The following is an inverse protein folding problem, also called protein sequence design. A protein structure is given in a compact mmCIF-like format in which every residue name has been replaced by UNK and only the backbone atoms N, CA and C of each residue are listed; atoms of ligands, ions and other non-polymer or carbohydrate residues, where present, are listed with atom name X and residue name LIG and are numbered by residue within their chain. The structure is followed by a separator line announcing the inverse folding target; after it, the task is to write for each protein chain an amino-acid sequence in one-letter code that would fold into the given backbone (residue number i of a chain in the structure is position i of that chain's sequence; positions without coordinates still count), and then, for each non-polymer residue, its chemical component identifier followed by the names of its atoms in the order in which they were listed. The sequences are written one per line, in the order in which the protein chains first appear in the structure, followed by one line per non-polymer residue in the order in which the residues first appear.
data_IF_456152956818
#
_entry.id   IF_456152956818
#
_cell.length_a   1.000
_cell.length_b   1.000
_cell.length_c   1.000
_cell.angle_alpha   90.00
_cell.angle_beta   90.00
_cell.angle_gamma   90.00
#
_symmetry.space_group_name_H-M   'P 1'
#
loop_
_entity.id
_entity.type
_entity.pdbx_description
1 polymer ?
#
# COMPACT_ATOMS: atom_id res chain seq x y z
N UNK A 1 0.25 -50.85 12.48
CA UNK A 1 0.75 -49.91 11.41
C UNK A 1 1.07 -48.19 11.15
N UNK A 2 1.87 -47.67 12.09
CA UNK A 2 1.84 -46.15 12.37
C UNK A 2 3.09 -45.83 11.21
N UNK A 3 2.65 -45.02 9.92
CA UNK A 3 3.16 -44.95 9.36
C UNK A 3 3.42 -43.21 9.42
N UNK A 4 4.73 -42.60 9.66
CA UNK A 4 5.59 -41.49 10.31
C UNK A 4 5.02 -40.77 8.60
N UNK A 5 4.29 -39.57 9.13
CA UNK A 5 4.75 -38.50 7.89
C UNK A 5 5.56 -37.96 8.50
N UNK A 6 6.96 -37.72 7.59
CA UNK A 6 7.79 -36.90 7.85
C UNK A 6 7.59 -35.47 7.41
N UNK A 7 7.49 -34.25 8.51
CA UNK A 7 7.05 -33.07 8.23
C UNK A 7 8.46 -32.61 6.90
N UNK A 8 8.34 -31.80 5.90
CA UNK A 8 9.37 -31.63 5.53
C UNK A 8 10.10 -30.51 5.86
N UNK A 9 11.46 -30.59 5.87
CA UNK A 9 12.49 -29.98 6.31
C UNK A 9 12.23 -28.90 6.34
N UNK A 10 12.02 -27.69 7.47
CA UNK A 10 12.26 -26.52 7.30
C UNK A 10 13.27 -25.64 6.54
N UNK A 11 13.06 -25.00 5.48
CA UNK A 11 14.03 -24.16 4.93
C UNK A 11 14.78 -23.13 5.56
N UNK A 12 16.03 -23.98 6.02
CA UNK A 12 16.83 -22.76 6.28
C UNK A 12 16.83 -21.49 6.06
N UNK A 13 16.76 -20.57 7.03
CA UNK A 13 16.97 -19.15 6.25
C UNK A 13 18.29 -18.70 6.90
N UNK A 14 19.13 -18.07 5.79
CA UNK A 14 20.37 -17.90 6.02
C UNK A 14 20.16 -16.13 6.23
N UNK A 15 21.46 -15.76 7.11
CA UNK A 15 20.75 -13.87 7.29
C UNK A 15 22.53 -13.72 7.01
N UNK A 16 22.73 -13.06 6.10
CA UNK A 16 24.61 -12.32 5.90
C UNK A 16 24.42 -10.71 6.35
N UNK A 17 24.93 -10.53 7.54
CA UNK A 17 25.00 -9.85 8.03
C UNK A 17 26.90 -8.65 7.78
N UNK A 18 26.88 -7.81 7.15
CA UNK A 18 27.86 -6.48 6.67
C UNK A 18 28.06 -5.65 7.96
N UNK A 19 28.93 -6.02 8.57
CA UNK A 19 29.24 -4.73 9.67
C UNK A 19 30.63 -4.09 9.79
N UNK A 20 30.82 -3.25 11.16
CA UNK A 20 32.27 -2.74 11.13
C UNK A 20 32.02 -2.58 12.84
N UNK A 21 33.51 -2.69 13.12
CA UNK A 21 34.15 -2.25 14.61
C UNK A 21 33.75 -0.62 14.97
N UNK A 22 33.51 -0.42 16.01
CA UNK A 22 32.94 0.84 16.70
C UNK A 22 32.01 1.35 15.93
N UNK A 23 30.77 0.35 15.48
CA UNK A 23 29.46 0.94 14.75
C UNK A 23 28.36 0.57 15.58
N UNK A 24 27.83 1.97 16.57
CA UNK A 24 26.89 1.65 17.48
C UNK A 24 25.42 1.35 16.53
N UNK A 25 25.46 0.96 15.49
CA UNK A 25 24.10 0.14 14.71
C UNK A 25 24.26 -1.15 14.71
N UNK A 26 25.77 -1.44 14.55
CA UNK A 26 25.93 -2.79 14.16
C UNK A 26 25.67 -3.80 14.94
N UNK A 27 26.22 -3.27 16.75
CA UNK A 27 26.43 -3.95 17.97
C UNK A 27 24.84 -3.75 18.39
N UNK A 28 23.57 -3.27 18.06
CA UNK A 28 22.02 -3.15 18.71
C UNK A 28 21.83 -4.03 17.53
N UNK A 29 22.54 -4.40 16.17
CA UNK A 29 21.88 -5.07 15.33
C UNK A 29 21.90 -6.56 15.22
N UNK A 30 23.40 -6.94 15.65
CA UNK A 30 23.71 -8.27 16.08
C UNK A 30 23.36 -8.89 17.30
N UNK A 31 22.91 -7.79 18.55
CA UNK A 31 22.22 -8.49 19.49
C UNK A 31 21.08 -8.69 19.51
N UNK A 32 20.14 -7.72 18.56
CA UNK A 32 18.91 -8.04 18.04
C UNK A 32 18.89 -9.92 16.68
N UNK A 33 19.78 -9.78 16.15
CA UNK A 33 19.78 -11.21 15.55
C UNK A 33 20.23 -12.29 16.42
N UNK A 34 20.82 -12.24 17.08
CA UNK A 34 21.36 -13.36 18.21
C UNK A 34 20.26 -13.85 19.16
N UNK A 35 19.33 -12.60 19.47
CA UNK A 35 17.91 -13.39 19.75
C UNK A 35 16.81 -13.46 19.19
N UNK A 36 17.21 -13.74 17.72
CA UNK A 36 16.44 -13.84 17.24
C UNK A 36 16.74 -15.29 16.26
N UNK A 37 17.78 -15.87 16.31
CA UNK A 37 18.10 -16.98 16.26
C UNK A 37 18.01 -17.99 17.58
N UNK A 38 18.06 -17.51 18.65
CA UNK A 38 17.94 -18.18 19.99
C UNK A 38 16.80 -19.08 19.78
N UNK A 39 15.47 -17.84 19.29
CA UNK A 39 14.32 -17.98 19.39
C UNK A 39 13.65 -19.24 18.15
N UNK A 40 14.68 -19.03 17.24
CA UNK A 40 14.02 -20.11 16.08
C UNK A 40 15.40 -20.79 15.50
N UNK A 41 15.71 -21.89 15.67
CA UNK A 41 16.52 -23.11 15.13
C UNK A 41 16.89 -22.74 13.83
N UNK A 42 15.91 -22.83 13.12
CA UNK A 42 15.90 -22.33 11.22
C UNK A 42 16.22 -21.33 11.11
N UNK A 43 17.00 -19.85 11.67
CA UNK A 43 17.98 -19.25 11.35
C UNK A 43 19.15 -19.48 11.60
N UNK A 44 19.91 -19.30 10.54
CA UNK A 44 21.29 -19.05 10.56
C UNK A 44 22.26 -17.76 10.07
N UNK A 45 22.91 -17.39 10.90
CA UNK A 45 23.39 -15.79 10.74
C UNK A 45 25.14 -15.88 10.20
N UNK A 46 25.32 -15.27 9.59
CA UNK A 46 26.49 -14.82 8.75
C UNK A 46 27.08 -13.62 9.22
N UNK A 47 27.95 -13.13 9.72
CA UNK A 47 28.70 -11.97 9.97
C UNK A 47 29.90 -11.86 9.43
N UNK A 48 30.30 -10.47 8.49
CA UNK A 48 31.12 -10.23 7.95
C UNK A 48 31.85 -8.68 7.94
N UNK A 49 32.51 -8.79 8.94
CA UNK A 49 33.47 -7.62 9.26
C UNK A 49 34.33 -6.86 7.57
N UNK A 50 33.65 -5.48 7.76
CA UNK A 50 33.95 -4.77 6.12
C UNK A 50 35.28 -3.80 6.32
N UNK A 51 35.67 -3.27 8.01
CA UNK A 51 36.96 -2.33 7.93
C UNK A 51 38.11 -2.98 7.82
N UNK A 52 38.23 -4.68 8.19
CA UNK A 52 39.66 -4.97 8.24
C UNK A 52 39.73 -6.15 7.25
N UNK A 53 38.49 -6.70 6.63
CA UNK A 53 38.90 -7.54 5.66
C UNK A 53 38.30 -6.62 4.38
N UNK A 54 39.26 -6.74 3.61
CA UNK A 54 38.78 -6.34 1.90
C UNK A 54 38.20 -6.88 0.81
N UNK A 55 38.20 -8.28 1.53
CA UNK A 55 37.38 -9.40 0.80
C UNK A 55 35.91 -9.54 1.35
N UNK A 56 35.74 -9.20 2.15
CA UNK A 56 34.25 -8.82 2.80
C UNK A 56 33.70 -7.47 2.05
N UNK A 57 34.62 -6.59 2.39
CA UNK A 57 34.38 -5.51 1.60
C UNK A 57 33.74 -5.59 0.08
N UNK A 58 34.57 -6.15 -0.87
CA UNK A 58 34.14 -6.68 -1.94
C UNK A 58 32.94 -7.75 -1.94
N UNK A 59 32.71 -8.34 -1.00
CA UNK A 59 31.53 -9.20 -1.14
C UNK A 59 30.33 -8.29 -0.46
N UNK A 60 30.33 -7.29 0.02
CA UNK A 60 29.61 -6.37 0.31
C UNK A 60 28.84 -5.47 -0.83
N UNK A 61 30.02 -4.80 -1.48
CA UNK A 61 29.67 -4.31 -2.84
C UNK A 61 29.16 -4.93 -4.34
N UNK A 62 29.42 -6.22 -3.75
CA UNK A 62 28.82 -7.24 -5.31
C UNK A 62 27.67 -7.25 -4.81
N UNK A 63 27.03 -7.60 -3.30
CA UNK A 63 25.69 -7.96 -2.84
C UNK A 63 25.05 -6.96 -2.69
N UNK A 64 25.73 -5.93 -2.82
CA UNK A 64 24.64 -4.50 -2.88
C UNK A 64 24.48 -3.96 -4.37
N UNK A 65 25.59 -4.50 -5.56
CA UNK A 65 25.08 -4.07 -6.84
C UNK A 65 24.26 -5.34 -7.00
N UNK A 66 24.06 -6.39 -6.72
CA UNK A 66 23.20 -7.32 -6.67
C UNK A 66 21.30 -7.05 -6.33
N UNK A 67 21.63 -6.37 -5.50
CA UNK A 67 20.62 -5.63 -4.70
C UNK A 67 19.95 -4.00 -4.95
N UNK A 68 20.82 -3.70 -6.03
CA UNK A 68 20.33 -2.61 -6.69
C UNK A 68 20.69 -1.02 -5.51
N UNK A 69 21.17 -1.26 -4.45
CA UNK A 69 21.49 -0.60 -3.29
C UNK A 69 22.73 0.13 -3.30
N UNK A 70 23.25 1.34 -2.80
CA UNK A 70 24.40 1.46 -3.04
C UNK A 70 25.49 1.44 -1.28
N UNK A 71 26.59 1.03 -1.91
CA UNK A 71 27.55 0.14 -0.99
C UNK A 71 28.72 0.95 0.07
N UNK A 72 27.66 2.05 0.72
CA UNK A 72 28.40 3.29 0.82
C UNK A 72 28.19 2.67 3.17
N UNK A 73 27.54 2.18 3.49
CA UNK A 73 27.29 2.21 4.79
C UNK A 73 27.03 0.99 5.11
N UNK A 74 27.25 0.95 6.64
CA UNK A 74 27.13 -0.39 7.57
C UNK A 74 26.16 0.18 8.50
N UNK A 75 25.09 -0.85 9.46
CA UNK A 75 25.44 -2.42 8.55
C UNK A 75 24.37 -2.61 7.60
N UNK A 76 25.08 -3.69 6.78
CA UNK A 76 24.07 -4.01 5.83
C UNK A 76 23.40 -5.49 5.91
N UNK A 77 22.05 -5.74 6.15
CA UNK A 77 21.58 -7.05 6.29
C UNK A 77 20.85 -7.81 5.42
N UNK A 78 21.45 -9.12 4.58
CA UNK A 78 20.93 -9.42 3.33
C UNK A 78 20.67 -10.68 4.07
N UNK A 79 18.83 -10.30 4.71
CA UNK A 79 18.27 -11.42 4.98
C UNK A 79 17.28 -12.34 4.14
N UNK A 80 16.64 -11.38 3.06
CA UNK A 80 15.19 -11.81 2.36
C UNK A 80 15.20 -10.87 0.77
N UNK A 81 15.99 -10.27 -0.08
CA UNK A 81 15.60 -9.74 -1.01
C UNK A 81 16.16 -10.45 -2.20
N UNK A 82 16.72 -11.92 -1.75
CA UNK A 82 16.69 -13.37 -2.46
C UNK A 82 15.38 -13.88 -2.62
N UNK A 83 14.33 -13.86 -2.09
CA UNK A 83 13.19 -14.25 -1.47
C UNK A 83 12.21 -12.92 -2.18
N UNK A 84 12.58 -11.88 -2.26
CA UNK A 84 11.13 -11.49 -2.93
C UNK A 84 11.49 -10.25 -4.01
N UNK A 85 13.02 -10.49 -4.39
CA UNK A 85 13.05 -10.41 -5.90
C UNK A 85 12.48 -11.76 -6.71
N UNK A 86 12.02 -12.69 -6.00
CA UNK A 86 11.92 -14.18 -6.67
C UNK A 86 10.34 -14.15 -7.14
N UNK A 87 9.42 -13.07 -7.10
CA UNK A 87 8.24 -13.11 -8.32
C UNK A 87 8.64 -13.20 -9.49
N UNK A 88 9.13 -13.58 -9.90
CA UNK A 88 9.43 -13.79 -11.67
C UNK A 88 8.39 -13.73 -12.79
N UNK A 89 7.35 -14.01 -12.33
CA UNK A 89 6.27 -14.20 -13.13
C UNK A 89 5.76 -12.80 -13.27
N UNK A 90 6.21 -12.24 -14.36
CA UNK A 90 5.85 -11.04 -14.63
C UNK A 90 4.41 -10.99 -15.03
N UNK A 91 3.86 -11.64 -15.61
CA UNK A 91 2.34 -12.63 -16.01
C UNK A 91 1.60 -12.21 -14.98
N UNK A 92 2.13 -13.02 -13.73
CA UNK A 92 0.91 -13.23 -12.75
C UNK A 92 0.84 -11.57 -11.80
N UNK A 93 2.23 -10.72 -11.99
CA UNK A 93 1.94 -9.23 -11.64
C UNK A 93 0.91 -8.46 -12.18
N UNK A 94 0.86 -8.39 -13.67
CA UNK A 94 0.15 -8.06 -14.57
C UNK A 94 -1.78 -7.82 -14.92
N UNK A 95 -1.37 -9.68 -14.42
CA UNK A 95 -3.15 -10.26 -13.83
C UNK A 95 -3.35 -10.12 -13.01
N UNK A 96 -2.60 -10.08 -11.52
CA UNK A 96 -3.52 -9.43 -10.56
C UNK A 96 -3.48 -7.97 -10.71
N UNK A 97 -2.52 -7.11 -10.86
CA UNK A 97 -2.92 -5.51 -10.88
C UNK A 97 -3.99 -5.59 -11.96
N UNK A 98 -4.25 -5.89 -13.22
CA UNK A 98 -4.80 -6.07 -14.44
C UNK A 98 -6.49 -6.07 -13.51
N UNK A 99 -6.54 -7.31 -12.69
CA UNK A 99 -7.60 -7.84 -11.97
C UNK A 99 -7.96 -6.53 -10.93
N UNK A 100 -7.00 -5.97 -10.43
CA UNK A 100 -7.58 -4.91 -9.21
C UNK A 100 -7.84 -3.51 -10.38
N UNK A 101 -7.52 -3.24 -11.00
CA UNK A 101 -8.04 -2.03 -11.99
C UNK A 101 -9.24 -2.11 -12.46
N UNK A 102 -9.15 -3.86 -12.99
CA UNK A 102 -10.52 -4.30 -13.58
C UNK A 102 -12.45 -4.04 -12.18
N UNK A 103 -12.00 -4.43 -11.32
CA UNK A 103 -12.45 -5.08 -9.82
C UNK A 103 -12.99 -3.36 -9.22
N UNK A 104 -11.90 -2.39 -9.51
CA UNK A 104 -12.33 -0.94 -9.38
C UNK A 104 -13.27 -0.40 -10.10
N UNK A 105 -13.03 -0.92 -11.48
CA UNK A 105 -13.78 0.01 -12.40
C UNK A 105 -15.29 -0.86 -12.50
N UNK A 106 -15.11 -2.11 -11.75
CA UNK A 106 -16.77 -2.50 -11.50
C UNK A 106 -17.52 -1.62 -10.77
N UNK A 107 -16.77 -2.15 -9.29
CA UNK A 107 -17.16 -1.34 -8.00
C UNK A 107 -17.31 0.21 -8.14
N UNK A 108 -16.68 1.05 -8.98
CA UNK A 108 -17.16 2.51 -9.24
C UNK A 108 -18.20 2.51 -9.98
N UNK A 109 -18.30 1.71 -11.01
CA UNK A 109 -19.78 1.37 -12.16
C UNK A 109 -21.08 1.56 -11.36
N UNK A 110 -20.78 0.03 -10.29
CA UNK A 110 -21.71 -0.14 -9.21
C UNK A 110 -22.13 0.97 -8.17
N UNK A 111 -20.94 1.51 -7.42
CA UNK A 111 -21.70 3.00 -6.76
C UNK A 111 -22.34 4.18 -7.45
N UNK A 112 -21.64 4.48 -8.54
CA UNK A 112 -22.42 5.46 -9.72
C UNK A 112 -23.43 5.19 -9.61
N UNK A 113 -23.60 4.38 -10.42
CA UNK A 113 -25.03 3.74 -10.81
C UNK A 113 -26.43 3.39 -9.86
N UNK A 114 -25.65 2.90 -8.55
CA UNK A 114 -26.67 2.95 -7.28
C UNK A 114 -27.02 4.67 -7.04
N UNK A 115 -26.06 5.79 -6.81
CA UNK A 115 -25.79 6.47 -6.44
C UNK A 115 -26.78 7.62 -7.76
N UNK A 116 -26.58 7.52 -8.95
CA UNK A 116 -27.58 8.15 -9.81
C UNK A 116 -28.71 7.73 -9.70
N UNK A 117 -29.15 6.11 -9.42
CA UNK A 117 -30.40 5.59 -8.61
C UNK A 117 -31.11 6.51 -7.44
N UNK A 118 -30.32 7.11 -6.48
CA UNK A 118 -30.21 7.55 -5.00
C UNK A 118 -30.85 8.70 -5.61
N UNK A 119 -29.43 9.59 -6.40
CA UNK A 119 -30.00 10.96 -6.61
C UNK A 119 -31.86 11.28 -7.64
N UNK A 120 -31.69 10.03 -8.77
CA UNK A 120 -32.90 10.47 -8.75
C UNK A 120 -34.76 10.02 -7.64
N UNK A 121 -34.23 9.32 -6.86
CA UNK A 121 -35.34 9.06 -5.68
C UNK A 121 -35.21 9.75 -5.06
N UNK A 122 -33.95 10.68 -4.29
CA UNK A 122 -33.73 11.40 -2.84
C UNK A 122 -33.02 12.83 -3.23
N UNK A 123 -33.62 14.19 -3.32
CA UNK A 123 -33.23 15.29 -2.83
C UNK A 123 -32.91 16.02 -1.73
N UNK A 124 -31.84 15.02 -1.39
CA UNK A 124 -31.05 15.09 -0.37
C UNK A 124 -29.35 15.02 0.14
N UNK A 125 -29.13 16.15 -0.39
CA UNK A 125 -27.41 15.46 -0.63
C UNK A 125 -26.73 15.99 1.06
N UNK A 126 -27.37 16.84 1.75
CA UNK A 126 -26.63 17.51 2.70
C UNK A 126 -25.79 16.60 4.12
N UNK A 127 -26.83 15.55 4.66
CA UNK A 127 -26.25 14.36 5.56
C UNK A 127 -25.13 14.07 5.46
N UNK A 128 -25.14 13.38 4.23
CA UNK A 128 -23.75 12.60 3.64
C UNK A 128 -22.73 13.23 3.80
N UNK A 129 -22.87 14.78 2.92
CA UNK A 129 -21.40 15.49 3.00
C UNK A 129 -20.89 15.78 4.05
N UNK A 130 -21.87 15.84 5.59
CA UNK A 130 -20.95 15.91 6.43
C UNK A 130 -20.69 15.58 7.25
N UNK A 131 -21.02 13.96 7.16
CA UNK A 131 -20.38 12.59 7.36
C UNK A 131 -19.44 12.02 6.91
N UNK A 132 -18.97 12.74 5.37
CA UNK A 132 -17.43 12.73 4.97
C UNK A 132 -16.69 13.71 5.42
N UNK A 133 -17.22 14.83 5.70
CA UNK A 133 -16.16 16.22 5.78
C UNK A 133 -15.75 15.75 7.60
N UNK A 134 -16.61 14.75 8.47
CA UNK A 134 -16.58 14.72 10.04
C UNK A 134 -15.24 14.04 10.14
N UNK A 135 -15.40 12.44 8.98
CA UNK A 135 -14.60 11.55 8.55
C UNK A 135 -13.02 12.03 8.12
N UNK A 136 -13.35 13.20 6.80
CA UNK A 136 -11.72 13.53 6.46
C UNK A 136 -11.48 14.47 8.05
N UNK A 137 -11.88 15.17 8.93
CA UNK A 137 -11.33 16.05 9.86
C UNK A 137 -10.54 15.21 10.77
N UNK A 138 -11.74 13.88 10.91
CA UNK A 138 -10.47 12.93 11.92
C UNK A 138 -9.81 12.36 11.70
N UNK A 139 -9.63 11.72 10.19
CA UNK A 139 -8.40 11.48 9.68
C UNK A 139 -7.27 12.77 9.49
N UNK A 140 -7.51 13.50 9.10
CA UNK A 140 -6.66 14.39 9.10
C UNK A 140 -5.98 14.92 10.29
N UNK A 141 -6.89 15.19 11.15
CA UNK A 141 -5.93 15.33 12.52
C UNK A 141 -5.10 14.20 13.12
N UNK A 142 -5.64 12.55 12.98
CA UNK A 142 -4.81 11.78 12.81
C UNK A 142 -3.17 11.85 11.80
N UNK A 143 -3.50 12.36 11.51
CA UNK A 143 -2.27 11.95 10.14
C UNK A 143 -1.08 13.28 11.22
N UNK A 144 -1.65 14.48 10.94
CA UNK A 144 -1.06 15.29 11.54
C UNK A 144 -0.61 15.36 12.81
N UNK A 145 -1.25 15.06 13.84
CA UNK A 145 -1.13 14.10 15.01
C UNK A 145 0.18 13.00 15.06
N UNK A 146 0.07 12.00 14.06
CA UNK A 146 0.91 11.43 13.92
C UNK A 146 2.84 11.96 13.29
N UNK A 147 2.86 12.80 12.29
CA UNK A 147 3.57 14.28 12.33
C UNK A 147 4.32 14.84 13.32
N UNK A 148 3.07 15.17 14.10
CA UNK A 148 4.03 16.25 15.28
C UNK A 148 4.55 14.91 16.56
N UNK A 149 3.68 13.48 16.60
CA UNK A 149 4.20 12.52 17.57
C UNK A 149 5.08 12.00 17.52
N UNK A 150 5.71 11.36 15.78
CA UNK A 150 6.48 10.37 15.37
C UNK A 150 7.67 11.21 15.02
N UNK A 151 8.74 11.55 15.42
CA UNK A 151 9.97 11.95 14.89
C UNK A 151 10.29 10.96 13.78
N UNK A 152 10.12 9.59 14.09
CA UNK A 152 11.07 8.78 13.62
C UNK A 152 10.11 8.11 12.85
N UNK A 153 9.10 8.50 12.34
CA UNK A 153 7.65 7.89 11.46
C UNK A 153 7.94 6.06 11.66
N UNK A 154 8.19 5.51 13.39
CA UNK A 154 7.57 4.16 14.09
C UNK A 154 6.40 4.65 13.81
N UNK A 155 5.50 3.72 13.16
CA UNK A 155 4.21 3.02 13.12
C UNK A 155 4.00 2.96 14.61
N UNK A 156 3.71 3.70 15.83
CA UNK A 156 2.92 3.18 17.08
C UNK A 156 1.98 2.83 17.01
N UNK A 157 1.15 2.03 15.72
CA UNK A 157 -0.18 1.26 15.77
C UNK A 157 0.40 -0.22 16.50
N UNK A 158 0.03 -0.49 17.55
CA UNK A 158 -0.20 -1.38 18.53
C UNK A 158 1.37 -3.11 18.27
N UNK A 159 1.84 -2.52 18.59
CA UNK A 159 2.88 -3.73 18.88
C UNK A 159 3.63 -3.83 17.37
N UNK A 160 4.93 -4.18 16.87
CA UNK A 160 5.48 -4.75 16.05
C UNK A 160 4.93 -5.93 15.92
N UNK A 161 4.73 -6.58 16.43
CA UNK A 161 3.65 -8.21 15.85
C UNK A 161 2.70 -8.10 15.77
N UNK A 162 1.58 -6.90 15.81
CA UNK A 162 0.31 -7.44 15.56
C UNK A 162 0.29 -6.98 14.33
N UNK A 163 0.90 -5.86 13.80
CA UNK A 163 1.32 -4.72 12.22
C UNK A 163 1.84 -6.13 12.05
N UNK A 164 2.99 -7.17 11.99
CA UNK A 164 3.52 -8.38 11.22
C UNK A 164 2.35 -9.20 11.41
N UNK A 165 1.59 -9.66 12.00
CA UNK A 165 0.72 -10.38 11.78
C UNK A 165 -0.38 -10.55 11.18
N UNK A 166 -0.75 -9.45 10.81
CA UNK A 166 -1.92 -8.54 10.00
C UNK A 166 -0.69 -8.71 8.54
N UNK A 167 0.37 -8.25 8.24
CA UNK A 167 1.34 -8.48 6.84
C UNK A 167 1.74 -9.84 7.02
N UNK A 168 2.00 -10.12 7.43
CA UNK A 168 2.16 -11.45 7.66
C UNK A 168 0.94 -12.97 6.70
N UNK A 169 0.05 -12.28 7.57
CA UNK A 169 -1.62 -13.12 7.16
C UNK A 169 -1.66 -12.29 6.05
N UNK A 170 -1.50 -10.66 5.69
CA UNK A 170 -1.77 -10.37 4.38
C UNK A 170 -1.37 -10.95 3.18
N UNK A 171 0.21 -11.20 3.25
CA UNK A 171 1.44 -12.01 2.63
C UNK A 171 1.74 -13.17 2.25
N UNK A 172 0.85 -14.10 3.84
CA UNK A 172 0.78 -15.68 3.36
C UNK A 172 -0.73 -15.76 2.75
N UNK A 173 -1.67 -14.60 2.29
CA UNK A 173 -2.99 -14.42 2.18
C UNK A 173 -2.59 -14.96 0.49
N UNK A 174 -1.59 -13.76 -0.05
CA UNK A 174 -1.34 -13.47 -1.19
C UNK A 174 0.01 -14.32 -2.36
N UNK A 175 0.50 -15.05 -1.39
CA UNK A 175 1.85 -16.21 -1.37
C UNK A 175 0.93 -17.56 -1.29
N UNK A 176 -0.22 -17.47 -0.95
CA UNK A 176 -0.63 -18.47 -1.03
C UNK A 176 -1.31 -19.35 -2.55
N UNK A 177 -0.39 -20.58 -2.72
CA UNK A 177 -0.55 -21.08 -4.18
C UNK A 177 -2.14 -21.00 -4.43
N UNK A 178 -2.85 -20.70 -3.65
CA UNK A 178 -4.36 -20.26 -4.94
C UNK A 178 -4.34 -19.00 -5.40
N UNK A 179 -4.32 -18.88 -6.22
CA UNK A 179 -4.63 -17.73 -7.08
C UNK A 179 -6.27 -17.30 -7.13
N UNK A 180 -7.16 -18.00 -6.23
CA UNK A 180 -8.82 -17.25 -5.92
C UNK A 180 -8.34 -16.64 -4.69
N UNK A 181 -7.91 -17.25 -3.98
CA UNK A 181 -7.31 -16.74 -2.24
C UNK A 181 -6.70 -15.26 -2.46
N UNK A 182 -5.65 -15.28 -3.24
CA UNK A 182 -5.18 -13.34 -3.65
C UNK A 182 -6.20 -12.78 -4.66
N UNK A 183 -7.24 -13.52 -5.24
CA UNK A 183 -7.90 -12.65 -6.17
C UNK A 183 -8.92 -11.64 -5.23
N UNK A 184 -9.49 -12.58 -4.19
CA UNK A 184 -10.57 -12.34 -3.15
C UNK A 184 -9.84 -11.05 -2.47
N UNK A 185 -8.40 -11.10 -2.01
CA UNK A 185 -7.67 -9.54 -1.00
C UNK A 185 -7.96 -8.89 -2.03
N UNK A 186 -7.58 -9.33 -3.34
CA UNK A 186 -7.32 -7.75 -4.28
C UNK A 186 -9.03 -7.31 -4.27
N UNK A 187 -10.00 -7.99 -4.59
CA UNK A 187 -10.90 -7.41 -4.88
C UNK A 187 -11.60 -6.50 -3.55
N UNK A 188 -11.41 -7.04 -2.20
CA UNK A 188 -11.82 -6.82 -0.86
C UNK A 188 -11.40 -5.36 -0.87
N UNK A 189 -9.71 -5.31 -1.39
CA UNK A 189 -8.87 -4.29 -1.07
C UNK A 189 -9.27 -3.15 -2.22
N UNK A 190 -9.79 -3.55 -3.00
CA UNK A 190 -10.40 -2.87 -4.40
C UNK A 190 -11.40 -2.09 -3.68
N UNK A 191 -12.89 -2.57 -2.95
CA UNK A 191 -13.86 -2.04 -2.40
C UNK A 191 -13.20 -1.08 -1.49
N UNK A 192 -12.84 -1.20 -0.84
CA UNK A 192 -12.02 -0.47 0.30
C UNK A 192 -11.61 1.06 0.08
N UNK A 193 -11.02 0.74 -1.17
CA UNK A 193 -10.36 1.70 -1.34
C UNK A 193 -11.33 2.70 -2.52
N UNK A 194 -12.10 2.10 -3.46
CA UNK A 194 -12.85 2.94 -4.23
C UNK A 194 -14.18 3.65 -3.38
N UNK A 195 -14.02 3.19 -2.29
CA UNK A 195 -15.26 4.13 -1.42
C UNK A 195 -14.64 5.03 -0.84
N UNK A 196 -13.82 4.98 -0.49
CA UNK A 196 -12.74 6.47 -0.14
C UNK A 196 -12.58 7.09 -0.72
N UNK A 197 -12.10 6.89 -2.37
CA UNK A 197 -11.87 7.81 -3.29
C UNK A 197 -13.14 8.36 -3.67
N UNK A 198 -14.42 7.63 -3.97
CA UNK A 198 -15.61 8.44 -4.04
C UNK A 198 -16.10 9.19 -3.31
N UNK A 199 -15.68 9.09 -2.06
CA UNK A 199 -16.21 10.34 -0.64
C UNK A 199 -15.02 11.17 -1.33
N UNK A 200 -14.17 11.19 -1.75
CA UNK A 200 -13.39 11.99 -1.67
C UNK A 200 -13.70 12.84 -3.12
N UNK A 201 -13.83 12.34 -4.30
CA UNK A 201 -13.76 12.78 -4.92
C UNK A 201 -15.51 13.23 -5.33
N UNK A 202 -16.34 12.73 -4.88
CA UNK A 202 -17.50 12.90 -4.82
C UNK A 202 -18.45 14.07 -5.66
N UNK A 203 -17.85 15.25 -5.41
CA UNK A 203 -18.23 16.69 -6.61
C UNK A 203 -18.43 16.28 -7.57
N UNK A 204 -17.10 15.30 -8.50
CA UNK A 204 -17.17 15.37 -9.69
C UNK A 204 -18.59 14.75 -10.24
N UNK A 205 -18.74 13.47 -9.81
CA UNK A 205 -19.38 12.51 -10.16
C UNK A 205 -20.77 13.06 -9.90
N UNK A 206 -21.33 13.67 -9.23
CA UNK A 206 -22.36 14.16 -7.98
C UNK A 206 -22.87 15.63 -9.53
N UNK A 207 -22.10 16.05 -9.73
CA UNK A 207 -22.25 16.97 -11.24
C UNK A 207 -22.21 16.32 -12.35
N UNK A 208 -21.72 15.85 -12.59
CA UNK A 208 -21.93 14.64 -13.67
C UNK A 208 -23.24 13.94 -13.76
N UNK A 209 -23.50 13.54 -12.63
CA UNK A 209 -24.95 12.92 -12.30
C UNK A 209 -26.16 13.52 -12.07
N UNK A 210 -26.06 14.58 -11.90
CA UNK A 210 -26.97 15.85 -12.17
C UNK A 210 -27.14 16.00 -13.67
N UNK A 211 -26.67 16.68 -14.00
CA UNK A 211 -26.33 16.96 -15.12
C UNK A 211 -26.81 15.77 -16.45
N UNK A 212 -26.53 14.64 -16.52
CA UNK A 212 -27.03 13.52 -16.87
C UNK A 212 -28.81 13.55 -16.58
N UNK A 213 -29.03 13.31 -15.16
CA UNK A 213 -30.39 13.39 -14.56
C UNK A 213 -31.21 14.66 -15.45
N UNK A 214 -30.91 15.41 -15.59
CA UNK A 214 -31.64 16.44 -16.33
C UNK A 214 -31.68 16.53 -17.59
N UNK A 215 -30.91 15.52 -18.20
CA UNK A 215 -31.10 15.50 -19.81
C UNK A 215 -32.07 14.42 -20.36
N UNK A 216 -32.96 14.11 -19.55
CA UNK A 216 -34.31 13.20 -20.21
C UNK A 216 -33.76 12.09 -21.31
N UNK A 217 -32.74 11.29 -20.91
CA UNK A 217 -31.99 10.25 -21.73
C UNK A 217 -32.49 8.73 -21.75
N UNK A 218 -32.31 8.16 -22.89
CA UNK A 218 -32.83 6.82 -22.30
C UNK A 218 -31.83 6.04 -21.65
N UNK A 219 -32.19 4.64 -21.06
CA UNK A 219 -31.25 4.10 -20.13
C UNK A 219 -30.18 3.52 -20.34
N UNK A 220 -30.03 2.81 -21.43
CA UNK A 220 -28.93 3.08 -22.47
C UNK A 220 -27.60 3.87 -22.66
N UNK A 221 -28.22 5.11 -23.14
CA UNK A 221 -27.49 6.60 -22.65
C UNK A 221 -26.68 7.06 -21.65
N UNK A 222 -27.67 6.60 -20.67
CA UNK A 222 -27.02 6.60 -18.83
C UNK A 222 -25.71 5.91 -18.94
N UNK A 223 -26.31 4.63 -19.20
CA UNK A 223 -24.95 3.70 -18.96
C UNK A 223 -23.78 3.85 -19.96
N UNK A 224 -23.80 4.44 -20.81
CA UNK A 224 -22.73 4.38 -21.91
C UNK A 224 -21.91 5.64 -21.08
N UNK A 225 -22.96 6.63 -20.91
CA UNK A 225 -22.21 7.94 -20.53
C UNK A 225 -21.26 7.77 -18.55
N UNK A 226 -21.95 6.84 -18.18
CA UNK A 226 -21.45 6.21 -16.67
C UNK A 226 -20.18 5.08 -17.19
N UNK A 227 -20.13 4.48 -18.08
CA UNK A 227 -19.04 3.11 -18.34
C UNK A 227 -17.57 4.27 -19.62
N UNK A 228 -18.20 5.76 -19.94
CA UNK A 228 -17.19 6.45 -20.18
C UNK A 228 -16.54 7.57 -18.98
N UNK A 229 -17.16 7.60 -18.42
CA UNK A 229 -16.67 8.25 -17.34
C UNK A 229 -15.81 7.39 -16.38
N UNK A 230 -16.10 6.00 -16.42
CA UNK A 230 -15.20 5.29 -15.32
C UNK A 230 -14.30 4.93 -16.22
N UNK A 231 -14.20 4.90 -17.36
CA UNK A 231 -12.84 4.46 -18.67
C UNK A 231 -11.92 5.72 -18.25
N UNK A 232 -11.94 6.71 -18.13
CA UNK A 232 -11.35 7.90 -18.15
C UNK A 232 -10.93 8.10 -16.63
N UNK A 233 -11.64 7.80 -15.54
CA UNK A 233 -11.23 7.89 -14.07
C UNK A 233 -10.86 6.47 -14.05
N UNK A 234 -10.49 5.40 -14.70
CA UNK A 234 -9.64 4.64 -14.03
C UNK A 234 -8.27 4.30 -15.04
N UNK A 235 -7.85 5.51 -16.11
CA UNK A 235 -6.87 5.41 -16.90
C UNK A 235 -5.85 5.78 -16.57
N UNK A 236 -5.80 7.31 -15.21
CA UNK A 236 -4.24 7.68 -14.40
C UNK A 236 -4.29 5.84 -13.35
N UNK A 237 -5.06 5.30 -12.87
CA UNK A 237 -4.52 3.72 -12.03
C UNK A 237 -3.97 3.06 -13.10
N UNK A 238 -4.38 3.03 -14.54
CA UNK A 238 -3.81 2.28 -15.33
C UNK A 238 -2.44 2.45 -15.97
N UNK A 239 -2.29 4.13 -15.90
CA UNK A 239 -0.87 4.51 -15.82
C UNK A 239 0.14 5.03 -14.74
N UNK A 240 -0.57 4.53 -13.79
CA UNK A 240 0.21 4.27 -12.22
C UNK A 240 0.39 3.10 -12.53
N UNK A 241 -0.18 2.52 -12.39
CA UNK A 241 -0.35 0.35 -12.24
C UNK A 241 1.37 0.15 -13.55
N UNK A 242 1.19 0.73 -14.60
CA UNK A 242 1.84 0.55 -15.93
C UNK A 242 3.07 1.14 -15.53
N UNK A 243 3.57 2.46 -15.03
CA UNK A 243 4.65 2.62 -14.57
C UNK A 243 5.71 1.83 -13.39
N UNK A 244 4.37 1.67 -12.32
CA UNK A 244 4.87 0.92 -11.42
C UNK A 244 5.65 -0.41 -11.75
N UNK A 245 4.78 -1.05 -12.31
CA UNK A 245 5.03 -2.62 -12.84
C UNK A 245 5.90 -2.74 -14.15
N UNK A 246 6.30 -1.02 -14.36
CA UNK A 246 7.84 -0.88 -15.46
C UNK A 246 8.96 -0.68 -14.88
N UNK A 247 9.13 0.61 -13.71
CA UNK A 247 10.13 1.11 -12.75
C UNK A 247 10.28 -0.09 -11.71
N UNK A 248 9.71 -0.97 -11.70
CA UNK A 248 9.84 -1.89 -10.10
C UNK A 248 11.28 -2.30 -10.01
N UNK A 249 12.14 -1.15 -10.34
CA UNK A 249 13.79 -1.59 -9.94
C UNK A 249 14.45 -0.24 -9.17
N UNK A 250 13.18 0.74 -9.08
CA UNK A 250 13.51 1.95 -8.05
C UNK A 250 12.75 2.73 -7.60
N UNK A 251 12.36 2.43 -6.07
CA UNK A 251 11.86 3.37 -5.13
C UNK A 251 12.19 2.78 -3.62
N UNK A 252 13.19 2.92 -3.65
CA UNK A 252 13.49 3.36 -1.93
C UNK A 252 12.77 4.40 -1.78
N UNK A 253 11.57 4.39 -1.33
CA UNK A 253 10.64 5.83 -0.60
C UNK A 253 11.71 6.13 1.15
N UNK A 254 12.05 6.96 0.33
CA UNK A 254 12.79 7.37 1.81
C UNK A 254 11.88 8.00 2.76
N UNK A 255 12.30 7.52 4.36
CA UNK A 255 11.39 7.99 5.37
C UNK A 255 11.42 9.30 5.22
N UNK A 256 11.98 10.56 5.12
CA UNK A 256 11.78 11.98 4.96
C UNK A 256 10.81 12.04 3.79
N UNK A 257 10.29 11.32 2.43
CA UNK A 257 9.53 12.08 1.71
C UNK A 257 8.11 11.22 1.80
N UNK A 258 8.12 9.96 2.97
CA UNK A 258 6.49 9.60 3.88
C UNK A 258 6.23 10.49 4.98
N UNK A 259 7.75 11.24 5.75
CA UNK A 259 7.09 11.96 6.74
C UNK A 259 6.25 13.90 6.57
N UNK A 260 6.99 13.87 4.87
CA UNK A 260 6.36 14.91 4.36
C UNK A 260 5.07 14.88 3.72
N UNK A 261 4.76 13.59 3.34
CA UNK A 261 3.65 13.11 2.67
C UNK A 261 2.44 13.03 3.40
N UNK A 262 2.74 12.74 4.97
CA UNK A 262 1.87 12.86 5.62
C UNK A 262 1.45 13.86 6.17
N UNK A 263 2.37 14.81 6.33
CA UNK A 263 2.30 16.58 7.04
C UNK A 263 1.62 17.30 5.93
N UNK A 264 1.74 16.95 4.36
CA UNK A 264 0.65 17.80 3.79
C UNK A 264 -1.06 16.70 3.12
N UNK A 265 -0.93 15.28 3.53
CA UNK A 265 -1.73 14.81 3.06
C UNK A 265 -2.81 15.19 4.48
N UNK A 266 -2.60 15.04 5.36
CA UNK A 266 -3.35 15.26 6.78
C UNK A 266 -3.50 16.92 6.55
N UNK A 267 -2.98 18.09 6.36
CA UNK A 267 -3.53 19.30 5.99
C UNK A 267 -4.30 19.77 5.08
N UNK A 268 -4.19 19.04 4.04
CA UNK A 268 -4.83 19.06 2.83
C UNK A 268 -6.18 18.54 3.06
N UNK A 269 -6.36 17.20 3.81
CA UNK A 269 -7.44 16.26 4.29
C UNK A 269 -8.34 17.36 5.78
N UNK A 270 -7.61 18.25 6.29
CA UNK A 270 -8.60 19.29 7.32
C UNK A 270 -8.92 19.71 6.62
N UNK A 271 -8.39 20.71 5.62
CA UNK A 271 -8.63 22.01 4.57
C UNK A 271 -9.78 21.17 3.81
N UNK A 272 -9.32 20.14 3.53
CA UNK A 272 -11.18 20.17 2.48
C UNK A 272 -11.98 19.49 3.46
N UNK A 273 -11.84 18.60 4.48
CA UNK A 273 -12.59 17.97 5.46
C UNK A 273 -13.36 19.57 6.05
N UNK A 274 -12.56 20.40 6.53
CA UNK A 274 -13.32 21.88 6.92
C UNK A 274 -14.25 22.56 6.12
N UNK A 275 -14.16 22.47 4.75
CA UNK A 275 -14.07 23.02 3.77
C UNK A 275 -15.98 22.65 3.49
N UNK A 276 -15.60 20.99 3.22
CA UNK A 276 -16.95 20.38 3.44
C UNK A 276 -17.82 20.39 4.03
N UNK A 277 -17.70 20.84 6.04
CA UNK A 277 -18.40 21.33 7.00
C UNK A 277 -18.99 22.02 6.99
N UNK A 278 -17.86 23.24 7.00
CA UNK A 278 -18.29 24.31 7.13
C UNK A 278 -19.20 25.69 5.94
N UNK A 279 -18.40 25.32 4.75
CA UNK A 279 -18.09 26.19 3.40
C UNK A 279 -18.34 25.39 2.25
N UNK A 280 -19.64 24.73 2.08
CA UNK A 280 -19.74 23.78 0.94
C UNK A 280 -19.64 24.19 -0.26
N UNK A 281 -20.18 25.28 -0.41
CA UNK A 281 -20.10 26.49 -1.59
C UNK A 281 -18.62 26.46 -2.38
N UNK A 282 -17.37 26.45 -1.39
CA UNK A 282 -15.83 26.66 -1.92
C UNK A 282 -15.51 25.81 -2.80
N UNK A 283 -15.81 24.79 -2.72
CA UNK A 283 -16.09 23.58 -3.10
C UNK A 283 -16.40 22.83 -4.30
N UNK A 284 -17.71 23.80 -4.42
CA UNK A 284 -18.62 23.35 -5.49
C UNK A 284 -18.38 24.22 -6.53
N UNK A 285 -17.49 23.78 -7.65
CA UNK A 285 -18.11 25.15 -8.89
C UNK A 285 -19.14 25.07 -9.15
N UNK A 286 -19.38 26.29 -8.46
CA UNK A 286 -20.71 27.56 -8.87
C UNK A 286 -20.76 28.71 -8.72
#
# INVERSE_FOLDING_TARGET
MLAALALPAAAQVDVHLFWREGCPHCEREIAFLERLSAANPDIRIHKYEVSRDRANAALMIEAAGRLGVEAGSVPLTVILLGLLAGMKDRRRMWLLGGAFVAASALVYLLILGAWLNVLLLAGAVGFVRIGVGIVALAGGGYYLKEFITNADMKCEVTAPERRRRVLERLKRIAQQPGFPAALGGIVLLAFAVNVVEFLCSAGIPAVFAQVLALSALAPWEYFAYLVLYVAVFMLDDLVVLVIALKTLEASGLTTRYARWSNAIGGAALLLIGALLVFRPEWLAFG
#
